data_IF_149967941165
#
_entry.id   IF_149967941165
#
_cell.length_a   1.000
_cell.length_b   1.000
_cell.length_c   1.000
_cell.angle_alpha   90.00
_cell.angle_beta   90.00
_cell.angle_gamma   90.00
#
_symmetry.space_group_name_H-M   'P 1'
#
loop_
_entity.id
_entity.type
_entity.pdbx_description
1 polymer ?
#
# COMPACT_ATOMS: atom_id res chain seq x y z
N UNK A 1 25.25 -26.08 -4.09
CA UNK A 1 23.78 -26.38 -4.77
C UNK A 1 23.07 -27.01 -4.04
N UNK A 2 22.48 -26.04 -3.37
CA UNK A 2 21.28 -26.52 -2.10
C UNK A 2 20.11 -27.55 -2.88
N UNK A 3 19.77 -28.72 -2.72
CA UNK A 3 18.83 -29.27 -3.65
C UNK A 3 17.74 -29.29 -3.42
N UNK A 4 16.54 -29.05 -4.02
CA UNK A 4 15.37 -28.45 -3.73
C UNK A 4 14.52 -29.96 -2.81
N UNK A 5 15.32 -31.20 -2.63
CA UNK A 5 14.76 -31.63 -1.77
C UNK A 5 14.96 -31.76 -0.03
N UNK A 6 15.31 -30.47 0.02
CA UNK A 6 15.78 -29.90 1.75
C UNK A 6 14.94 -29.16 2.19
N UNK A 7 13.74 -28.76 1.09
CA UNK A 7 12.70 -28.23 1.81
C UNK A 7 11.81 -28.75 2.65
N UNK A 8 11.39 -28.46 4.28
CA UNK A 8 10.66 -29.15 4.93
C UNK A 8 9.20 -28.86 4.37
N UNK A 9 8.62 -30.22 4.36
CA UNK A 9 7.07 -30.04 3.69
C UNK A 9 6.19 -29.45 4.74
N UNK A 10 6.53 -28.98 5.75
CA UNK A 10 5.82 -27.87 6.89
C UNK A 10 5.98 -26.52 6.05
N UNK A 11 6.94 -26.13 5.68
CA UNK A 11 7.27 -24.89 4.94
C UNK A 11 6.59 -24.66 3.59
N UNK A 12 6.53 -25.84 2.78
CA UNK A 12 5.72 -25.73 1.26
C UNK A 12 3.71 -25.38 2.02
N UNK A 13 3.52 -26.67 3.26
CA UNK A 13 2.30 -25.96 3.35
C UNK A 13 1.83 -24.76 4.00
N UNK A 14 2.79 -24.05 4.73
CA UNK A 14 2.92 -23.06 5.55
C UNK A 14 2.57 -21.85 4.29
N UNK A 15 3.55 -21.84 3.17
CA UNK A 15 3.33 -21.00 2.46
C UNK A 15 2.07 -21.10 1.06
N UNK A 16 1.65 -22.48 1.01
CA UNK A 16 0.23 -22.87 0.65
C UNK A 16 -0.61 -21.88 1.22
N UNK A 17 -0.66 -22.51 2.28
CA UNK A 17 -2.11 -22.09 3.53
C UNK A 17 -1.75 -20.35 3.17
N UNK A 18 -0.53 -19.80 3.16
CA UNK A 18 -0.50 -18.18 3.10
C UNK A 18 -1.37 -17.68 1.73
N UNK A 19 -0.46 -18.39 0.43
CA UNK A 19 -0.95 -18.21 -0.84
C UNK A 19 -2.67 -18.24 -0.91
N UNK A 20 -3.11 -19.13 -0.31
CA UNK A 20 -4.82 -18.92 0.12
C UNK A 20 -5.30 -17.73 0.55
N UNK A 21 -4.69 -17.95 1.66
CA UNK A 21 -5.43 -16.21 2.44
C UNK A 21 -5.18 -15.09 2.12
N UNK A 22 -3.69 -14.86 1.28
CA UNK A 22 -3.72 -13.79 0.34
C UNK A 22 -4.67 -13.65 -0.67
N UNK A 23 -4.68 -14.42 -1.45
CA UNK A 23 -5.98 -14.56 -2.40
C UNK A 23 -7.58 -14.54 -1.84
N UNK A 24 -7.53 -14.97 -1.10
CA UNK A 24 -8.60 -14.55 -0.52
C UNK A 24 -9.89 -13.05 0.21
N UNK A 25 -7.95 -12.42 0.45
CA UNK A 25 -7.88 -11.16 1.15
C UNK A 25 -8.07 -10.46 -0.21
N UNK A 26 -7.24 -10.44 -0.96
CA UNK A 26 -7.41 -10.15 -2.70
C UNK A 26 -8.45 -9.55 -3.56
N UNK A 27 -9.73 -11.13 -2.41
CA UNK A 27 -10.80 -10.88 -3.40
C UNK A 27 -12.02 -10.48 -2.27
N UNK A 28 -11.82 -10.02 -1.99
CA UNK A 28 -12.45 -9.90 -0.73
C UNK A 28 -13.42 -8.32 -1.46
N UNK A 29 -14.44 -8.34 -1.11
CA UNK A 29 -15.36 -7.17 -1.27
C UNK A 29 -14.93 -5.77 -0.78
N UNK A 30 -14.31 -4.61 -1.38
CA UNK A 30 -14.18 -3.09 -0.77
C UNK A 30 -15.45 -2.09 -1.36
N UNK A 31 -16.15 -1.80 -0.67
CA UNK A 31 -16.99 -0.99 -0.68
C UNK A 31 -16.77 0.84 -0.36
N UNK A 32 -16.46 1.32 -1.45
CA UNK A 32 -16.11 2.80 -1.53
C UNK A 32 -17.56 3.85 -1.50
N UNK A 33 -17.81 4.45 -0.45
CA UNK A 33 -18.78 6.01 -0.83
C UNK A 33 -18.35 7.22 -1.11
N UNK A 34 -18.66 7.63 -2.53
CA UNK A 34 -18.39 9.27 -2.68
C UNK A 34 -19.13 10.03 -2.66
N UNK A 35 -19.76 11.06 -1.82
CA UNK A 35 -20.57 11.64 -1.81
C UNK A 35 -20.21 13.05 -2.05
N UNK A 36 -20.99 13.60 -2.77
CA UNK A 36 -20.27 15.33 -3.97
C UNK A 36 -21.48 15.80 -2.73
N UNK A 37 -20.73 16.97 -2.21
CA UNK A 37 -21.60 18.05 -1.74
C UNK A 37 -22.33 19.06 -2.91
N UNK A 38 -23.32 19.77 -2.82
CA UNK A 38 -23.86 20.69 -3.92
C UNK A 38 -22.71 22.28 -3.78
N UNK A 39 -22.44 22.06 -4.91
CA UNK A 39 -21.34 23.27 -5.08
C UNK A 39 -19.69 22.50 -5.06
N UNK A 40 -19.89 21.63 -4.63
CA UNK A 40 -18.31 20.78 -5.11
C UNK A 40 -17.16 20.76 -5.94
N UNK A 41 -15.94 21.10 -6.34
CA UNK A 41 -15.53 21.62 -7.13
C UNK A 41 -15.48 20.31 -8.70
N UNK A 42 -15.89 20.37 -9.56
CA UNK A 42 -16.05 19.80 -10.67
C UNK A 42 -14.75 18.74 -11.25
N UNK A 43 -13.63 19.70 -10.99
CA UNK A 43 -12.12 19.15 -11.60
C UNK A 43 -11.96 17.99 -10.36
N UNK A 44 -11.85 18.37 -9.33
CA UNK A 44 -11.76 17.10 -8.33
C UNK A 44 -13.21 15.74 -8.07
N UNK A 45 -13.84 16.21 -7.96
CA UNK A 45 -15.08 15.45 -8.79
C UNK A 45 -15.13 14.06 -9.53
N UNK A 46 -14.53 15.16 -10.80
CA UNK A 46 -13.82 13.74 -12.16
C UNK A 46 -12.94 13.53 -12.05
N UNK A 47 -11.20 13.72 -11.29
CA UNK A 47 -10.42 13.22 -10.39
C UNK A 47 -10.40 12.25 -9.85
N UNK A 48 -11.58 12.70 -8.62
CA UNK A 48 -11.83 11.11 -7.86
C UNK A 48 -12.73 9.93 -8.79
N UNK A 49 -13.37 10.06 -9.41
CA UNK A 49 -14.34 8.98 -10.38
C UNK A 49 -13.45 8.71 -11.22
N UNK A 50 -12.25 9.06 -11.77
CA UNK A 50 -11.40 8.31 -12.94
C UNK A 50 -10.40 7.85 -12.09
N UNK A 51 -9.99 7.97 -10.94
CA UNK A 51 -9.20 7.27 -10.10
C UNK A 51 -9.45 6.32 -9.58
N UNK A 52 -10.91 6.28 -8.76
CA UNK A 52 -11.66 5.29 -8.28
C UNK A 52 -12.47 3.95 -9.10
N UNK A 53 -11.99 3.85 -10.53
CA UNK A 53 -12.76 2.97 -10.97
C UNK A 53 -12.25 1.71 -11.06
N UNK A 54 -12.88 0.72 -10.10
CA UNK A 54 -12.48 -0.49 -9.85
C UNK A 54 -12.10 -1.19 -11.47
N UNK A 55 -10.88 -2.24 -10.44
CA UNK A 55 -10.88 -2.91 -12.07
C UNK A 55 -11.20 -4.25 -11.53
N UNK A 56 -12.11 -4.53 -11.01
CA UNK A 56 -12.69 -5.68 -10.84
C UNK A 56 -13.92 -5.78 -10.29
N UNK A 57 -14.71 -7.07 -10.16
CA UNK A 57 -16.06 -6.84 -10.14
C UNK A 57 -16.31 -6.94 -8.11
N UNK A 58 -14.86 -7.28 -7.58
CA UNK A 58 -14.86 -6.91 -6.19
C UNK A 58 -14.70 -5.54 -5.82
N UNK A 59 -14.21 -4.54 -6.34
CA UNK A 59 -14.39 -3.23 -5.63
C UNK A 59 -15.71 -2.69 -6.30
N UNK A 60 -16.48 -1.89 -5.33
CA UNK A 60 -17.99 -1.32 -5.10
C UNK A 60 -17.22 0.09 -5.23
N UNK A 61 -17.72 1.20 -6.24
CA UNK A 61 -17.71 2.60 -5.75
C UNK A 61 -19.66 3.43 -5.87
N UNK A 62 -19.90 3.66 -4.72
CA UNK A 62 -21.53 4.41 -4.65
C UNK A 62 -21.13 5.64 -4.82
N UNK A 63 -21.62 6.64 -5.35
CA UNK A 63 -21.79 7.94 -5.82
C UNK A 63 -22.98 8.81 -5.39
N UNK A 64 -22.71 9.49 -4.37
CA UNK A 64 -24.10 9.89 -4.13
C UNK A 64 -23.75 11.08 -4.27
N UNK A 65 -25.09 12.39 -4.16
CA UNK A 65 -25.21 13.75 -4.10
C UNK A 65 -25.73 14.22 -2.40
N UNK A 66 -25.10 14.94 -2.06
CA UNK A 66 -25.66 15.81 -0.97
C UNK A 66 -26.27 17.38 -0.92
N UNK A 67 -27.22 17.44 -0.59
CA UNK A 67 -27.82 18.89 -0.56
C UNK A 67 -28.36 18.88 1.24
N UNK A 68 -28.17 20.41 0.91
CA UNK A 68 -28.41 21.25 2.94
C UNK A 68 -29.81 20.42 3.39
N UNK A 69 -30.32 20.08 4.41
CA UNK A 69 -31.43 19.17 4.85
C UNK A 69 -32.11 17.91 4.05
N UNK A 70 -31.05 16.90 3.02
CA UNK A 70 -31.61 16.07 2.43
C UNK A 70 -31.10 15.00 3.27
N UNK A 71 -32.57 13.75 3.61
CA UNK A 71 -32.16 12.54 4.28
C UNK A 71 -30.72 11.98 4.08
N UNK A 72 -29.90 12.04 4.66
CA UNK A 72 -28.99 11.02 4.52
C UNK A 72 -28.95 9.83 4.53
N UNK A 73 -28.91 8.88 3.48
CA UNK A 73 -29.08 7.39 3.39
C UNK A 73 -27.58 7.22 3.77
N UNK A 74 -26.76 6.82 4.71
CA UNK A 74 -25.63 6.35 5.14
C UNK A 74 -25.57 4.74 5.14
N UNK A 75 -25.01 4.24 4.34
CA UNK A 75 -24.60 2.83 3.80
C UNK A 75 -23.76 2.22 5.08
N UNK A 76 -24.38 1.36 6.38
CA UNK A 76 -22.66 1.04 7.42
C UNK A 76 -22.12 -0.43 6.76
N UNK A 77 -22.50 -0.85 5.41
CA UNK A 77 -21.58 -1.87 4.52
C UNK A 77 -20.47 -1.03 4.20
N UNK A 78 -20.03 0.39 4.36
CA UNK A 78 -19.13 0.90 3.38
C UNK A 78 -17.75 0.75 4.54
N UNK A 79 -16.68 0.35 3.37
CA UNK A 79 -15.55 0.07 4.15
C UNK A 79 -14.50 1.41 4.03
N UNK A 80 -14.68 2.61 3.50
CA UNK A 80 -14.38 3.81 3.40
C UNK A 80 -15.42 4.92 2.84
N UNK A 81 -15.84 5.95 3.40
CA UNK A 81 -16.25 6.98 2.73
C UNK A 81 -15.48 8.28 2.34
N UNK A 82 -15.77 8.87 1.31
CA UNK A 82 -15.06 9.78 0.62
C UNK A 82 -16.51 11.26 0.74
N UNK A 83 -16.33 12.42 1.27
CA UNK A 83 -16.99 13.68 1.27
C UNK A 83 -16.21 14.69 -0.01
N UNK A 84 -16.59 15.14 -0.62
CA UNK A 84 -16.14 16.27 -1.35
C UNK A 84 -17.13 17.04 -0.71
N UNK A 85 -16.53 18.69 0.05
CA UNK A 85 -17.23 19.50 0.31
C UNK A 85 -17.59 20.52 -0.69
N UNK A 86 -18.48 21.15 -0.77
CA UNK A 86 -18.83 22.01 -1.50
C UNK A 86 -19.61 23.11 -0.93
N UNK A 87 -20.41 24.11 -1.23
CA UNK A 87 -20.94 25.75 -1.21
C UNK A 87 -22.16 25.41 0.51
N UNK A 88 -22.79 24.22 0.38
CA UNK A 88 -23.97 24.22 1.02
C UNK A 88 -23.71 23.76 2.60
N UNK A 89 -22.52 23.42 2.72
CA UNK A 89 -22.23 23.04 4.33
C UNK A 89 -22.91 22.09 5.19
N UNK A 90 -23.38 20.69 4.23
CA UNK A 90 -23.74 19.76 4.82
C UNK A 90 -22.29 18.63 4.72
N UNK A 91 -21.54 19.29 3.84
CA UNK A 91 -20.51 17.70 4.42
C UNK A 91 -19.97 17.55 5.65
N UNK A 92 -20.06 18.24 6.59
CA UNK A 92 -19.81 18.34 8.14
C UNK A 92 -20.77 17.15 8.93
N UNK A 93 -21.87 17.50 8.20
CA UNK A 93 -23.33 16.51 8.64
C UNK A 93 -23.30 14.92 8.36
N UNK A 94 -22.80 15.32 6.67
CA UNK A 94 -22.34 13.73 6.80
C UNK A 94 -21.41 12.97 7.43
N UNK A 95 -19.90 13.53 7.08
CA UNK A 95 -19.05 13.10 7.85
C UNK A 95 -19.29 11.99 9.05
N UNK A 96 -19.86 13.06 9.77
CA UNK A 96 -20.40 12.67 11.36
C UNK A 96 -21.29 11.15 11.36
N UNK A 97 -22.20 11.27 10.47
CA UNK A 97 -22.97 10.45 10.09
C UNK A 97 -22.55 9.10 9.85
N UNK A 98 -21.45 8.71 9.12
CA UNK A 98 -20.62 7.90 8.72
C UNK A 98 -19.72 7.49 10.06
N UNK A 99 -18.87 8.37 10.51
CA UNK A 99 -18.66 8.20 11.70
C UNK A 99 -19.29 7.50 13.38
N UNK A 100 -20.63 7.99 13.11
CA UNK A 100 -21.40 7.35 14.06
C UNK A 100 -21.49 5.88 13.76
N UNK A 101 -21.82 5.02 12.44
CA UNK A 101 -21.75 3.90 11.76
C UNK A 101 -20.29 3.37 12.20
N UNK A 102 -19.14 3.59 12.39
CA UNK A 102 -17.67 3.09 12.51
C UNK A 102 -16.68 3.10 11.28
N UNK A 103 -17.91 4.06 10.33
CA UNK A 103 -17.19 3.78 8.56
C UNK A 103 -16.23 5.12 9.08
N UNK A 104 -14.41 4.66 8.42
CA UNK A 104 -13.56 5.69 7.95
C UNK A 104 -14.52 6.67 7.26
N UNK A 105 -14.05 8.08 7.58
CA UNK A 105 -14.41 9.09 6.41
C UNK A 105 -13.61 10.24 6.06
N UNK A 106 -13.04 10.63 4.82
CA UNK A 106 -12.29 11.40 4.71
C UNK A 106 -13.30 12.89 3.79
N UNK A 107 -12.99 13.86 4.53
CA UNK A 107 -13.83 15.10 3.87
C UNK A 107 -12.67 16.04 3.12
N UNK A 108 -12.76 15.60 1.70
CA UNK A 108 -11.69 16.65 1.12
C UNK A 108 -12.44 18.05 0.86
N UNK A 109 -11.62 18.59 1.45
CA UNK A 109 -11.76 20.44 1.29
C UNK A 109 -10.24 21.44 0.83
N UNK A 110 -10.57 22.23 0.03
CA UNK A 110 -9.19 23.18 -0.70
C UNK A 110 -8.32 23.77 0.41
N UNK A 111 -8.91 23.72 1.60
CA UNK A 111 -8.26 24.77 2.55
C UNK A 111 -8.99 23.98 4.00
N UNK A 112 -7.71 23.91 4.86
CA UNK A 112 -8.39 23.02 5.99
C UNK A 112 -8.93 24.00 7.19
N UNK A 113 -9.38 25.34 6.55
CA UNK A 113 -10.01 25.99 7.19
C UNK A 113 -11.36 26.25 6.91
N UNK A 114 -12.04 25.69 6.02
CA UNK A 114 -13.17 25.07 5.56
C UNK A 114 -14.39 24.23 6.45
N UNK A 115 -13.34 23.57 7.02
CA UNK A 115 -14.30 22.59 7.67
C UNK A 115 -13.28 22.68 9.76
N UNK A 116 -13.29 23.57 10.49
CA UNK A 116 -13.38 23.20 11.22
C UNK A 116 -13.70 22.80 12.51
N UNK A 117 -14.72 22.40 12.19
CA UNK A 117 -15.84 21.74 13.25
C UNK A 117 -15.08 20.44 13.02
N UNK A 118 -14.85 19.94 12.22
CA UNK A 118 -14.54 18.13 12.05
C UNK A 118 -13.00 18.27 12.49
N UNK A 119 -12.39 19.21 13.03
CA UNK A 119 -11.20 18.34 13.59
C UNK A 119 -10.81 17.39 14.58
N UNK A 120 -10.38 16.91 14.72
CA UNK A 120 -10.36 16.05 15.38
C UNK A 120 -12.07 15.33 15.91
N UNK A 121 -12.68 15.24 15.24
CA UNK A 121 -13.93 14.05 15.19
C UNK A 121 -13.41 12.63 15.11
N UNK A 122 -13.65 11.64 16.00
CA UNK A 122 -13.25 10.22 15.79
C UNK A 122 -13.45 9.35 14.14
N UNK A 123 -12.61 9.08 13.38
CA UNK A 123 -12.63 8.03 12.62
C UNK A 123 -13.41 9.35 11.06
N UNK A 124 -12.56 10.38 11.48
CA UNK A 124 -12.90 11.83 10.07
C UNK A 124 -11.57 12.06 10.09
N UNK A 125 -10.94 12.38 8.86
CA UNK A 125 -9.77 12.77 8.39
C UNK A 125 -10.11 13.76 7.05
N UNK A 126 -9.35 15.29 7.64
CA UNK A 126 -9.75 16.09 6.28
C UNK A 126 -8.45 16.52 5.68
N UNK A 127 -8.61 16.11 4.28
CA UNK A 127 -7.99 16.05 3.37
C UNK A 127 -7.95 17.30 2.42
N UNK A 128 -6.78 18.06 2.59
CA UNK A 128 -6.92 19.80 2.10
C UNK A 128 -6.60 19.25 0.80
N UNK A 129 -6.78 19.98 -0.30
CA UNK A 129 -5.90 19.72 -1.67
C UNK A 129 -6.82 20.75 -2.92
N UNK A 130 -6.36 21.51 -3.34
CA UNK A 130 -6.82 22.66 -4.33
C UNK A 130 -6.52 22.19 -5.84
N UNK A 131 -5.92 21.11 -5.64
CA UNK A 131 -5.52 20.12 -6.87
C UNK A 131 -5.39 18.60 -7.09
N UNK A 132 -6.25 17.78 -7.88
CA UNK A 132 -6.05 16.73 -7.71
C UNK A 132 -4.82 15.62 -8.22
N UNK A 133 -3.54 16.54 -8.14
CA UNK A 133 -2.57 15.99 -8.14
C UNK A 133 -1.63 15.93 -6.42
N UNK A 134 -2.25 17.00 -5.92
CA UNK A 134 -2.05 16.98 -4.74
C UNK A 134 -3.32 16.38 -3.63
N UNK A 135 -4.48 16.31 -4.17
CA UNK A 135 -5.70 15.20 -3.63
C UNK A 135 -5.19 13.61 -3.14
N UNK A 136 -4.79 13.37 -4.79
CA UNK A 136 -4.91 11.84 -5.22
C UNK A 136 -3.60 10.95 -4.00
N UNK A 137 -2.62 11.48 -3.76
CA UNK A 137 -1.72 10.75 -3.52
C UNK A 137 -1.99 11.16 -1.72
N UNK A 138 -2.35 11.70 -1.25
CA UNK A 138 -3.26 11.99 0.26
C UNK A 138 -4.03 11.30 0.40
N UNK A 139 -5.27 11.43 -0.57
CA UNK A 139 -6.29 10.09 0.08
C UNK A 139 -5.70 9.34 -0.50
N UNK A 140 -4.96 8.37 -1.49
CA UNK A 140 -4.74 7.18 -1.17
C UNK A 140 -4.01 6.48 -0.41
N UNK A 141 -2.83 7.63 0.59
CA UNK A 141 -2.33 7.38 1.87
C UNK A 141 -3.19 6.95 3.24
N UNK A 142 -4.35 7.87 2.95
CA UNK A 142 -5.10 8.03 4.23
C UNK A 142 -6.05 6.51 3.59
N UNK A 143 -6.62 6.25 2.60
CA UNK A 143 -7.29 4.97 2.46
C UNK A 143 -6.79 4.00 2.50
N UNK A 144 -5.34 3.79 2.35
CA UNK A 144 -4.48 2.80 2.90
C UNK A 144 -4.48 2.43 4.02
N UNK A 145 -4.24 3.60 5.02
CA UNK A 145 -4.30 3.16 6.40
C UNK A 145 -5.52 3.11 6.72
N UNK A 146 -6.59 3.82 6.20
CA UNK A 146 -8.04 3.12 7.03
C UNK A 146 -8.87 1.99 6.17
N UNK A 147 -8.03 1.44 5.57
CA UNK A 147 -8.90 0.26 4.94
C UNK A 147 -8.33 -0.76 5.47
N UNK A 148 -9.26 -1.61 6.31
CA UNK A 148 -8.92 -3.12 6.91
C UNK A 148 -8.83 -4.42 5.27
N UNK A 149 -9.36 -4.16 4.42
CA UNK A 149 -9.13 -4.67 3.43
C UNK A 149 -8.38 -4.29 2.37
N UNK A 150 -7.04 -3.98 2.66
CA UNK A 150 -6.17 -3.24 2.02
C UNK A 150 -5.36 -3.62 0.72
N UNK A 151 -5.03 -4.86 0.93
CA UNK A 151 -5.14 -5.86 -0.72
C UNK A 151 -6.15 -6.07 -1.76
N UNK A 152 -7.27 -6.13 -0.88
CA UNK A 152 -8.63 -5.93 -1.78
C UNK A 152 -8.54 -4.36 -2.35
N UNK A 153 -8.48 -3.61 -1.64
CA UNK A 153 -8.27 -2.19 -1.66
C UNK A 153 -7.46 -1.81 -3.03
N UNK A 154 -5.87 -2.32 -3.05
CA UNK A 154 -5.03 -2.17 -4.10
C UNK A 154 -5.03 -2.59 -5.08
N UNK A 155 -5.61 -4.16 -5.37
CA UNK A 155 -6.15 -4.91 -6.67
C UNK A 155 -7.45 -4.16 -7.03
N UNK A 156 -8.43 -3.48 -6.97
CA UNK A 156 -8.93 -2.93 -7.55
C UNK A 156 -8.78 -1.40 -7.88
N UNK A 157 -8.46 -0.62 -6.66
CA UNK A 157 -8.04 1.08 -7.03
C UNK A 157 -6.22 0.83 -7.37
N UNK A 158 -6.04 1.23 -8.54
CA UNK A 158 -4.72 1.09 -8.97
C UNK A 158 -3.79 2.66 -8.57
N UNK A 159 -5.07 3.84 -7.75
CA UNK A 159 -4.33 4.42 -6.91
C UNK A 159 -4.00 4.00 -5.63
N UNK A 160 -4.12 2.98 -4.86
CA UNK A 160 -3.86 2.68 -3.64
C UNK A 160 -3.03 1.87 -3.75
N UNK A 161 -2.46 1.19 -4.49
CA UNK A 161 -1.09 0.09 -5.01
C UNK A 161 -0.04 0.82 -4.27
N UNK A 162 0.56 2.15 -4.35
CA UNK A 162 2.03 2.06 -3.91
C UNK A 162 1.60 2.44 -2.22
N UNK A 163 0.50 3.45 -2.12
CA UNK A 163 0.40 3.53 -0.56
C UNK A 163 0.29 2.49 0.31
N UNK A 164 -0.81 1.11 -0.26
CA UNK A 164 -1.03 0.15 0.50
C UNK A 164 0.50 -0.93 0.59
N UNK A 165 1.40 -0.88 -0.77
CA UNK A 165 2.42 -1.27 -0.28
C UNK A 165 3.51 -0.97 0.60
N UNK A 166 3.64 0.48 0.23
CA UNK A 166 4.60 0.96 1.67
C UNK A 166 4.06 0.65 2.79
N UNK A 167 2.87 0.69 2.99
CA UNK A 167 2.21 0.49 4.18
C UNK A 167 2.76 -0.51 4.79
N UNK A 168 2.38 -1.67 4.01
CA UNK A 168 3.07 -3.03 4.04
C UNK A 168 4.46 -3.57 4.22
N UNK A 169 5.26 -2.86 3.22
CA UNK A 169 6.73 -3.27 3.44
C UNK A 169 7.01 -2.74 4.75
N UNK A 170 6.54 -1.25 5.84
CA UNK A 170 7.04 -0.53 6.59
C UNK A 170 6.73 -1.64 8.12
N UNK A 171 5.77 -2.09 7.88
CA UNK A 171 4.89 -2.84 8.99
C UNK A 171 5.51 -4.31 8.78
N UNK A 172 5.81 -4.95 7.73
CA UNK A 172 6.73 -6.18 7.92
C UNK A 172 8.21 -5.94 8.26
N UNK A 173 8.50 -4.46 7.79
CA UNK A 173 10.08 -4.48 7.79
C UNK A 173 10.29 -4.15 9.41
N UNK A 174 8.82 -3.26 10.49
CA UNK A 174 9.12 -3.10 11.45
C UNK A 174 9.02 -4.53 12.36
N UNK A 175 8.27 -5.70 12.18
CA UNK A 175 7.85 -6.86 12.39
C UNK A 175 9.79 -7.50 12.09
N UNK A 176 10.01 -7.64 11.51
CA UNK A 176 11.49 -7.99 11.10
C UNK A 176 12.73 -7.65 12.28
N UNK A 177 12.47 -6.34 12.25
CA UNK A 177 13.42 -5.46 13.51
C UNK A 177 13.24 -6.31 14.74
N UNK A 178 11.80 -6.13 15.08
CA UNK A 178 11.49 -6.57 16.48
C UNK A 178 12.05 -7.95 16.71
N UNK A 179 11.79 -9.13 15.80
CA UNK A 179 12.57 -10.59 15.93
C UNK A 179 13.87 -10.38 15.68
N UNK A 180 14.38 -9.51 14.89
CA UNK A 180 15.50 -9.72 14.77
C UNK A 180 16.38 -8.82 16.27
N UNK A 181 15.84 -8.08 17.11
CA UNK A 181 15.99 -7.47 18.32
C UNK A 181 16.00 -8.89 19.23
N UNK A 182 15.28 -9.79 19.21
CA UNK A 182 15.34 -10.92 20.07
C UNK A 182 16.43 -11.85 20.24
N UNK A 183 17.37 -11.79 21.34
CA UNK A 183 17.81 -13.03 21.64
C UNK A 183 17.96 -14.24 21.56
N UNK A 184 17.53 -14.58 20.32
CA UNK A 184 16.67 -16.05 19.60
C UNK A 184 18.44 -16.53 19.67
N UNK A 185 18.48 -18.00 20.27
CA UNK A 185 19.45 -18.93 20.34
C UNK A 185 19.22 -19.78 18.91
N UNK A 186 19.93 -20.40 18.23
CA UNK A 186 20.20 -21.45 17.37
C UNK A 186 19.15 -21.40 15.96
N UNK A 187 18.94 -20.07 15.55
CA UNK A 187 18.64 -19.48 14.17
C UNK A 187 16.86 -19.87 14.34
N UNK A 188 16.45 -19.96 15.41
CA UNK A 188 14.50 -19.91 15.13
C UNK A 188 14.31 -18.87 15.06
N UNK A 189 14.63 -17.49 15.03
CA UNK A 189 14.32 -16.24 14.23
C UNK A 189 14.35 -16.98 12.26
N UNK A 190 14.83 -17.97 12.02
CA UNK A 190 14.73 -18.25 10.58
C UNK A 190 13.47 -18.15 10.31
N UNK A 191 12.89 -19.69 10.58
CA UNK A 191 11.01 -19.38 9.79
C UNK A 191 10.31 -18.10 10.09
N UNK A 192 9.92 -17.79 11.36
CA UNK A 192 9.28 -16.45 11.30
C UNK A 192 9.76 -15.41 10.20
N UNK A 193 10.75 -15.03 9.94
CA UNK A 193 11.19 -13.88 9.30
C UNK A 193 10.87 -14.53 7.66
N UNK A 194 11.32 -15.80 7.81
CA UNK A 194 11.01 -16.15 5.61
C UNK A 194 9.89 -16.43 5.83
N UNK A 195 8.48 -16.96 6.46
CA UNK A 195 7.32 -16.15 6.46
C UNK A 195 6.43 -14.91 6.54
N UNK A 196 7.08 -14.13 7.46
CA UNK A 196 6.86 -13.05 6.96
C UNK A 196 6.97 -12.10 6.05
N UNK A 197 8.10 -12.57 5.53
CA UNK A 197 8.76 -12.07 3.95
C UNK A 197 8.02 -13.01 2.94
N UNK A 198 7.92 -14.07 2.95
CA UNK A 198 6.98 -14.30 2.10
C UNK A 198 5.13 -14.02 1.96
N UNK A 199 4.39 -13.91 2.85
CA UNK A 199 3.25 -13.12 3.01
C UNK A 199 3.64 -11.51 3.28
N UNK A 200 4.40 -10.56 2.57
CA UNK A 200 4.50 -9.56 2.31
C UNK A 200 4.88 -9.87 0.92
N UNK A 201 5.61 -10.72 -0.07
CA UNK A 201 5.94 -11.02 -1.25
C UNK A 201 4.39 -11.58 -1.90
N UNK A 202 3.44 -12.07 -1.26
CA UNK A 202 2.00 -12.78 -1.88
C UNK A 202 0.83 -11.52 -1.91
N UNK A 203 1.40 -10.80 -0.54
CA UNK A 203 0.38 -9.07 -0.87
C UNK A 203 0.81 -8.57 -1.36
N UNK A 204 1.98 -7.99 -1.47
CA UNK A 204 2.12 -7.03 -2.71
C UNK A 204 2.24 -7.55 -4.03
N UNK A 205 1.94 -8.90 -4.21
CA UNK A 205 1.55 -9.30 -5.48
C UNK A 205 -0.03 -8.92 -5.74
N UNK A 206 -0.80 -9.93 -4.50
CA UNK A 206 -1.75 -9.37 -4.54
C UNK A 206 -2.62 -7.64 -4.59
N UNK A 207 -1.75 -6.85 -3.99
CA UNK A 207 -2.24 -5.66 -4.33
C UNK A 207 -1.91 -5.06 -5.61
N UNK A 208 -1.44 -5.77 -6.42
CA UNK A 208 -0.96 -5.45 -8.04
C UNK A 208 -1.59 -6.01 -9.03
N UNK A 209 -3.02 -6.76 -8.32
CA UNK A 209 -4.11 -7.67 -8.72
C UNK A 209 -3.39 -8.70 -9.02
N UNK A 210 -2.14 -9.53 -8.77
CA UNK A 210 -2.14 -10.54 -9.51
C UNK A 210 -2.13 -12.02 -8.87
N UNK A 211 -3.06 -12.98 -9.24
CA UNK A 211 -3.06 -14.10 -8.73
C UNK A 211 -1.92 -14.69 -8.67
N UNK A 212 -2.41 -15.94 -7.54
CA UNK A 212 -0.82 -17.02 -7.10
C UNK A 212 -0.74 -17.87 -8.55
N UNK A 213 0.53 -17.40 -9.19
CA UNK A 213 0.61 -18.05 -10.25
C UNK A 213 2.33 -19.31 -9.97
N UNK A 214 2.33 -19.71 -11.12
CA UNK A 214 3.84 -20.47 -10.55
C UNK A 214 5.39 -19.43 -10.95
N UNK A 215 5.30 -18.96 -11.65
CA UNK A 215 5.93 -18.18 -11.61
C UNK A 215 6.31 -16.77 -9.99
N UNK A 216 5.53 -17.25 -9.68
CA UNK A 216 5.28 -16.69 -7.96
C UNK A 216 6.43 -17.56 -7.29
N UNK A 217 6.25 -18.60 -7.34
CA UNK A 217 7.33 -19.46 -6.17
C UNK A 217 8.77 -18.81 -6.86
N UNK A 218 9.24 -18.58 -8.11
CA UNK A 218 10.44 -18.24 -8.10
C UNK A 218 10.67 -16.79 -7.63
N UNK A 219 9.40 -15.96 -7.14
CA UNK A 219 9.35 -14.58 -6.73
C UNK A 219 9.62 -14.81 -5.03
N UNK A 220 9.02 -15.95 -4.55
CA UNK A 220 8.85 -16.45 -3.44
C UNK A 220 10.79 -16.86 -2.87
N UNK A 221 11.18 -17.91 -3.98
CA UNK A 221 12.38 -18.44 -3.47
C UNK A 221 13.44 -17.24 -3.78
N UNK A 222 13.06 -16.93 -4.86
CA UNK A 222 14.32 -15.11 -4.57
C UNK A 222 14.47 -14.43 -3.33
N UNK A 223 13.15 -14.01 -2.82
CA UNK A 223 13.07 -13.96 -1.28
C UNK A 223 13.77 -14.07 -0.28
N UNK A 224 13.53 -15.63 -0.04
CA UNK A 224 14.02 -16.47 0.41
C UNK A 224 15.28 -16.57 0.46
N UNK A 225 16.03 -16.44 -0.65
CA UNK A 225 17.66 -16.46 -0.87
C UNK A 225 18.26 -15.00 -0.68
N UNK A 226 17.43 -13.90 -0.82
CA UNK A 226 17.86 -12.73 -0.11
C UNK A 226 17.72 -12.48 1.55
N UNK A 227 17.23 -13.03 1.77
CA UNK A 227 17.00 -13.34 3.40
C UNK A 227 18.03 -14.20 4.04
N UNK A 228 18.43 -14.97 2.87
CA UNK A 228 19.64 -15.95 3.51
C UNK A 228 20.58 -14.95 3.36
N UNK A 229 21.07 -13.95 2.42
CA UNK A 229 22.02 -13.44 2.23
C UNK A 229 21.93 -12.27 2.98
N UNK A 230 21.07 -11.74 3.69
CA UNK A 230 21.01 -10.08 4.16
C UNK A 230 21.93 -11.04 6.08
N UNK A 231 21.53 -11.56 5.99
CA UNK A 231 21.96 -12.78 7.44
C UNK A 231 23.28 -13.08 7.39
N UNK A 232 23.67 -13.38 6.24
CA UNK A 232 25.46 -13.82 6.46
C UNK A 232 26.47 -11.99 6.48
N UNK A 233 25.31 -10.86 5.72
CA UNK A 233 26.04 -9.53 5.98
C UNK A 233 25.73 -9.51 7.77
N UNK A 234 24.41 -9.67 8.56
CA UNK A 234 24.45 -9.54 9.56
C UNK A 234 25.25 -10.06 10.40
N UNK A 235 26.00 -11.29 10.24
CA UNK A 235 26.88 -12.41 11.05
C UNK A 235 27.78 -11.38 10.65
N UNK A 236 28.31 -11.33 9.56
CA UNK A 236 29.69 -10.60 9.22
C UNK A 236 29.66 -9.04 10.35
N UNK A 237 28.97 -8.40 10.24
CA UNK A 237 29.11 -7.03 10.88
C UNK A 237 29.15 -7.21 11.97
N UNK A 238 28.33 -8.25 13.01
CA UNK A 238 27.95 -8.27 14.58
C UNK A 238 29.42 -8.79 14.96
N UNK A 239 30.15 -9.21 14.17
CA UNK A 239 31.83 -9.89 14.56
C UNK A 239 32.52 -8.51 14.82
N UNK A 240 32.37 -7.40 14.03
CA UNK A 240 32.89 -5.87 14.52
C UNK A 240 32.88 -4.99 14.97
N UNK A 241 30.97 -4.89 15.85
CA UNK A 241 30.71 -4.37 16.80
C UNK A 241 29.87 -5.30 17.75
N UNK A 242 30.60 -5.74 18.83
CA UNK A 242 29.86 -7.10 19.61
C UNK A 242 29.06 -6.54 20.54
N UNK A 243 29.42 -5.23 21.33
CA UNK A 243 28.18 -4.45 21.90
C UNK A 243 27.27 -4.28 21.80
N UNK A 244 27.05 -4.08 20.08
CA UNK A 244 26.21 -3.25 19.93
C UNK A 244 25.13 -4.69 18.73
N UNK A 245 25.50 -5.70 18.89
CA UNK A 245 25.26 -7.00 18.03
C UNK A 245 23.40 -6.92 17.80
N UNK A 246 22.68 -6.81 18.89
CA UNK A 246 21.50 -6.62 19.02
C UNK A 246 20.89 -5.44 18.05
N UNK A 247 21.32 -4.56 18.01
CA UNK A 247 20.67 -2.83 17.44
C UNK A 247 21.03 -3.12 15.89
N UNK A 248 22.19 -4.29 15.59
CA UNK A 248 22.90 -4.63 14.35
C UNK A 248 22.15 -5.95 13.74
N UNK A 249 21.49 -6.26 14.49
CA UNK A 249 20.72 -7.53 13.82
C UNK A 249 19.18 -7.12 13.55
N UNK A 250 18.42 -5.94 14.64
CA UNK A 250 17.38 -5.23 14.58
C UNK A 250 17.38 -4.64 13.25
N UNK A 251 18.50 -3.96 12.72
CA UNK A 251 18.92 -2.70 11.77
C UNK A 251 18.86 -3.56 9.99
N UNK A 252 19.33 -4.43 10.25
CA UNK A 252 19.53 -5.59 8.84
C UNK A 252 18.30 -6.22 8.64
N UNK A 253 17.65 -6.61 9.14
CA UNK A 253 16.10 -7.25 9.55
C UNK A 253 15.65 -6.25 9.02
N UNK A 254 15.10 -5.18 9.41
CA UNK A 254 14.55 -4.11 8.85
C UNK A 254 15.01 -3.71 7.29
N UNK A 255 16.41 -3.60 7.48
CA UNK A 255 16.75 -2.70 6.05
C UNK A 255 16.36 -4.04 4.67
N UNK A 256 16.78 -5.40 5.51
CA UNK A 256 16.38 -6.48 4.09
C UNK A 256 15.13 -6.44 3.94
N UNK A 257 14.50 -6.76 4.40
CA UNK A 257 12.81 -6.90 4.42
C UNK A 257 12.58 -5.51 3.75
N UNK A 258 12.83 -4.34 3.97
CA UNK A 258 12.64 -3.05 3.23
C UNK A 258 13.08 -3.28 1.59
N UNK A 259 14.40 -3.76 1.75
CA UNK A 259 15.10 -3.71 0.54
C UNK A 259 14.24 -4.93 -0.55
N UNK A 260 13.45 -6.09 0.08
CA UNK A 260 12.84 -7.01 -1.06
C UNK A 260 11.85 -6.50 -1.33
N UNK A 261 11.38 -5.97 -0.35
CA UNK A 261 9.86 -5.52 -0.56
C UNK A 261 9.09 -4.07 -1.49
N UNK A 262 10.77 -3.16 -1.58
CA UNK A 262 10.85 -2.21 -2.37
C UNK A 262 11.19 -2.59 -4.00
N UNK A 263 12.23 -3.78 -4.39
CA UNK A 263 12.56 -4.87 -5.37
C UNK A 263 10.90 -5.17 -6.09
N UNK A 264 10.64 -5.88 -5.03
CA UNK A 264 9.01 -6.36 -5.84
C UNK A 264 8.48 -5.60 -6.07
N UNK A 265 7.85 -4.34 -4.87
CA UNK A 265 7.05 -3.04 -5.75
C UNK A 265 7.59 -2.77 -7.41
N UNK A 266 9.08 -2.64 -7.60
CA UNK A 266 9.40 -1.91 -8.60
C UNK A 266 9.61 -2.83 -9.72
N UNK A 267 9.38 -4.33 -9.55
CA UNK A 267 8.90 -5.31 -10.30
C UNK A 267 7.76 -5.53 -10.77
N UNK A 268 6.72 -5.21 -9.88
CA UNK A 268 5.02 -4.95 -10.32
C UNK A 268 4.96 -3.72 -10.80
N UNK A 269 5.16 -2.43 -10.74
CA UNK A 269 5.49 -1.35 -11.40
C UNK A 269 5.79 -1.48 -12.64
N UNK A 270 6.92 -1.98 -13.15
CA UNK A 270 7.52 -2.38 -14.10
C UNK A 270 6.46 -3.43 -15.69
N UNK A 271 6.07 -4.46 -14.60
CA UNK A 271 5.62 -5.55 -15.14
C UNK A 271 4.15 -4.99 -15.51
N UNK A 272 3.59 -3.56 -14.65
CA UNK A 272 2.42 -3.32 -14.65
C UNK A 272 2.28 -2.67 -15.86
N UNK A 273 3.38 -1.36 -16.66
CA UNK A 273 3.90 -0.88 -17.51
C UNK A 273 3.91 -1.90 -18.99
N UNK A 274 4.73 -3.00 -18.56
CA UNK A 274 4.68 -3.40 -19.85
C UNK A 274 3.11 -4.12 -20.17
N UNK A 275 2.49 -4.56 -19.00
CA UNK A 275 1.54 -5.37 -19.34
C UNK A 275 0.26 -4.64 -20.27
N UNK A 276 -0.07 -3.83 -19.53
CA UNK A 276 -1.14 -2.12 -19.80
C UNK A 276 -0.45 -1.22 -20.90
N UNK A 277 0.62 -1.48 -21.34
CA UNK A 277 0.50 -0.72 -22.32
C UNK A 277 0.27 0.83 -21.94
N UNK A 278 0.37 1.41 -21.23
CA UNK A 278 0.37 2.47 -19.71
C UNK A 278 1.54 3.82 -20.34
N UNK A 279 1.38 4.46 -21.23
CA UNK A 279 2.57 5.07 -21.82
C UNK A 279 3.04 6.43 -20.39
N UNK A 280 2.54 6.26 -19.16
CA UNK A 280 3.77 7.28 -18.07
C UNK A 280 4.63 6.15 -17.52
N UNK A 281 5.77 6.14 -17.67
CA UNK A 281 6.89 5.39 -16.83
C UNK A 281 6.52 5.55 -15.26
N UNK A 282 6.97 4.66 -14.34
CA UNK A 282 6.74 5.14 -12.82
C UNK A 282 7.58 6.26 -12.49
N UNK A 283 7.25 7.14 -11.92
CA UNK A 283 7.90 7.96 -11.34
C UNK A 283 9.65 8.34 -11.40
N UNK A 284 10.25 6.86 -10.90
CA UNK A 284 11.60 6.60 -10.45
C UNK A 284 11.93 6.31 -12.09
N UNK A 285 11.20 5.87 -12.73
CA UNK A 285 11.77 5.63 -14.40
C UNK A 285 11.86 7.11 -15.42
N UNK A 286 10.89 7.77 -14.73
CA UNK A 286 10.90 8.94 -15.50
C UNK A 286 11.88 10.05 -14.97
N UNK A 287 12.47 9.52 -13.42
CA UNK A 287 13.69 10.52 -12.97
C UNK A 287 14.88 10.17 -12.96
N UNK A 288 15.04 8.84 -13.51
CA UNK A 288 15.94 7.70 -14.06
C UNK A 288 16.04 8.54 -15.25
N UNK A 289 15.30 8.75 -16.03
CA UNK A 289 15.54 9.22 -17.60
C UNK A 289 15.93 10.62 -17.73
N UNK A 290 15.29 11.30 -17.23
CA UNK A 290 15.73 12.77 -16.89
C UNK A 290 17.28 12.89 -16.54
N UNK A 291 18.01 12.19 -15.54
CA UNK A 291 19.53 12.07 -15.14
C UNK A 291 20.23 11.76 -16.31
N UNK A 292 19.87 11.28 -17.44
CA UNK A 292 20.69 10.33 -18.60
C UNK A 292 20.83 11.72 -19.05
N UNK A 293 19.70 12.39 -19.50
CA UNK A 293 20.20 13.82 -20.68
C UNK A 293 21.06 14.55 -20.45
N UNK A 294 21.04 14.78 -19.12
CA UNK A 294 22.30 15.83 -18.71
C UNK A 294 23.75 15.80 -19.16
N UNK A 295 24.36 14.33 -18.66
CA UNK A 295 25.72 13.73 -18.89
C UNK A 295 25.99 13.96 -20.43
N UNK A 296 24.81 14.19 -21.69
CA UNK A 296 25.19 14.05 -23.30
C UNK A 296 25.49 15.18 -23.60
N UNK A 297 25.27 16.38 -23.43
CA UNK A 297 25.33 18.02 -23.61
C UNK A 297 26.55 18.59 -23.79
N UNK A 298 27.48 17.78 -22.81
CA UNK A 298 29.01 19.00 -22.63
C UNK A 298 29.75 18.49 -23.38
N UNK A 299 30.09 17.27 -24.40
CA UNK A 299 30.91 17.20 -25.26
C UNK A 299 30.70 17.25 -26.79
N UNK A 300 30.48 18.31 -27.62
CA UNK A 300 31.05 18.71 -28.69
C UNK A 300 31.05 20.13 -28.82
N UNK A 301 32.23 20.98 -28.73
CA UNK A 301 32.09 21.66 -29.27
C UNK A 301 33.54 21.92 -29.93
N UNK A 302 34.48 21.70 -30.47
CA UNK A 302 35.53 22.05 -31.29
C UNK A 302 36.19 20.74 -32.18
#
# INVERSE_FOLDING_TARGET
>A
MARFSDIPFSQVRDAAEGARASEARRRSCVRVAIELEEGAPDDLAFALRDALMPETASGLVHVGRVRKGAVLRVSPDCDLAIVVAGTSGAAAGVARAFSRVGVPCAVVVETSVEAPELAGTPGVALVSAASPEVLLPKLASWMADSCRADVALAANFPLCRRAVAERCIRERSAQGAAVGLLPLSGGADMPVLAASQTLMALDLAGAYGHGPSADRLADVAAVIFAGLASRAVARRVSRVLPGLSWLVRGAVAYGGTAAIGWALVCRHEVQDFVERGRLQPPAWVAAAFHHGKHVNEGHISH
#
